data_IF_035461974759
#
_entry.id   IF_035461974759
#
_cell.length_a   1.000
_cell.length_b   1.000
_cell.length_c   1.000
_cell.angle_alpha   90.00
_cell.angle_beta   90.00
_cell.angle_gamma   90.00
#
_symmetry.space_group_name_H-M   'P 1'
#
loop_
_entity.id
_entity.type
_entity.pdbx_description
1 polymer ?
#
# COMPACT_ATOMS: atom_id res chain seq x y z
N UNK A 1 4.14 -4.29 -7.21
CA UNK A 1 3.50 -3.48 -7.25
C UNK A 1 1.61 -3.57 -7.21
N UNK A 2 1.59 -2.92 -5.99
CA UNK A 2 0.26 -2.99 -5.14
C UNK A 2 -1.02 -2.48 -5.99
N UNK A 3 -0.98 -1.58 -7.39
CA UNK A 3 -1.77 -0.76 -7.65
C UNK A 3 -1.89 -1.59 -9.45
N UNK A 4 -1.03 -2.61 -10.11
CA UNK A 4 -1.90 -3.43 -11.05
C UNK A 4 -2.79 -4.29 -10.70
N UNK A 5 -2.68 -4.76 -9.14
CA UNK A 5 -4.30 -6.18 -8.79
C UNK A 5 -5.35 -5.47 -9.53
N UNK A 6 -5.60 -4.34 -8.30
CA UNK A 6 -6.40 -3.46 -8.83
C UNK A 6 -6.83 -3.40 -10.83
N UNK A 7 -6.29 -3.07 -11.53
CA UNK A 7 -6.11 -3.68 -13.21
C UNK A 7 -6.64 -4.96 -13.27
N UNK A 8 -6.19 -5.52 -12.90
CA UNK A 8 -6.62 -7.03 -12.97
C UNK A 8 -7.63 -7.89 -12.56
N UNK A 9 -7.97 -6.96 -11.34
CA UNK A 9 -9.38 -7.25 -11.20
C UNK A 9 -10.81 -6.77 -11.98
N UNK A 10 -10.62 -5.45 -11.70
CA UNK A 10 -11.02 -4.55 -12.78
C UNK A 10 -11.34 -4.91 -14.61
N UNK A 11 -10.27 -5.35 -15.20
CA UNK A 11 -10.53 -6.17 -16.20
C UNK A 11 -11.41 -7.61 -16.48
N UNK A 12 -10.90 -8.30 -15.26
CA UNK A 12 -11.03 -9.34 -15.02
C UNK A 12 -12.93 -9.65 -15.15
N UNK A 13 -13.17 -8.42 -14.36
CA UNK A 13 -14.91 -8.28 -13.80
C UNK A 13 -15.54 -8.02 -15.49
N UNK A 14 -14.97 -7.30 -16.50
CA UNK A 14 -15.26 -7.08 -17.92
C UNK A 14 -15.10 -8.16 -18.69
N UNK A 15 -14.05 -8.83 -18.68
CA UNK A 15 -13.91 -9.71 -19.88
C UNK A 15 -13.26 -11.28 -19.41
N UNK A 16 -13.01 -12.24 -20.60
CA UNK A 16 -12.06 -13.42 -19.97
C UNK A 16 -10.86 -12.85 -19.60
N UNK A 17 -10.63 -14.21 -18.74
CA UNK A 17 -8.77 -14.18 -18.03
C UNK A 17 -7.99 -14.11 -19.15
N UNK A 18 -7.78 -14.61 -19.97
CA UNK A 18 -7.06 -14.20 -21.27
C UNK A 18 -6.79 -13.02 -22.10
N UNK A 19 -8.29 -12.03 -22.07
CA UNK A 19 -7.97 -11.10 -22.90
C UNK A 19 -7.89 -10.07 -21.95
N UNK A 20 -8.43 -9.95 -20.38
CA UNK A 20 -7.78 -9.19 -19.27
C UNK A 20 -6.54 -9.41 -19.34
N UNK A 21 -5.39 -10.24 -19.27
CA UNK A 21 -4.08 -10.62 -19.67
C UNK A 21 -3.85 -9.52 -20.64
N UNK A 22 -3.68 -10.14 -21.50
CA UNK A 22 -3.58 -8.98 -22.98
C UNK A 22 -3.99 -7.84 -23.11
N UNK A 23 -4.87 -7.16 -22.36
CA UNK A 23 -5.95 -6.15 -22.48
C UNK A 23 -4.34 -4.80 -21.23
N UNK A 24 -4.23 -5.95 -20.22
CA UNK A 24 -3.52 -5.34 -19.23
C UNK A 24 -2.13 -5.16 -19.93
N UNK A 25 -1.74 -5.87 -20.35
CA UNK A 25 -0.24 -6.16 -20.95
C UNK A 25 -0.29 -5.06 -22.07
N UNK A 26 -1.27 -4.77 -23.02
CA UNK A 26 -1.35 -3.88 -23.65
C UNK A 26 -1.41 -2.01 -23.00
N UNK A 27 -2.49 -2.28 -22.01
CA UNK A 27 -2.05 -0.69 -21.59
C UNK A 27 -1.04 -0.47 -20.51
N UNK A 28 -0.01 -1.70 -19.95
CA UNK A 28 0.99 -1.22 -19.61
C UNK A 28 1.92 -0.87 -20.63
N UNK A 29 2.24 -1.29 -21.69
CA UNK A 29 3.29 -1.31 -22.80
C UNK A 29 2.79 0.09 -23.67
N UNK A 30 1.66 0.13 -24.11
CA UNK A 30 1.35 1.17 -25.12
C UNK A 30 1.05 2.51 -24.05
N UNK A 31 0.61 2.31 -23.40
CA UNK A 31 0.19 4.01 -22.12
C UNK A 31 0.77 4.47 -21.20
N UNK A 32 1.67 3.25 -20.75
CA UNK A 32 2.37 3.68 -19.55
C UNK A 32 4.02 2.86 -19.58
N UNK A 33 4.39 3.05 -20.34
CA UNK A 33 5.65 2.31 -20.77
C UNK A 33 6.81 2.88 -19.63
N UNK A 34 7.21 2.52 -18.88
CA UNK A 34 8.28 2.76 -17.63
C UNK A 34 8.19 3.10 -16.37
N UNK A 35 6.42 3.13 -16.71
CA UNK A 35 5.50 4.23 -15.83
C UNK A 35 6.03 3.41 -14.27
N UNK A 36 5.82 2.01 -14.36
CA UNK A 36 5.61 0.91 -13.25
C UNK A 36 6.97 0.07 -13.15
N UNK A 37 8.03 0.94 -13.62
CA UNK A 37 10.06 0.59 -13.03
C UNK A 37 10.03 0.94 -11.66
N UNK A 38 11.29 -0.13 -11.34
CA UNK A 38 11.74 0.62 -9.62
C UNK A 38 11.82 1.70 -9.46
N UNK A 39 12.51 2.33 -10.65
CA UNK A 39 12.89 3.95 -10.62
C UNK A 39 11.81 4.84 -10.92
N UNK A 40 10.63 4.32 -11.21
CA UNK A 40 9.10 4.90 -11.24
C UNK A 40 9.16 6.35 -12.30
N UNK A 41 10.46 6.77 -13.41
CA UNK A 41 10.67 7.73 -13.95
C UNK A 41 9.71 8.26 -14.41
N UNK A 42 8.88 7.92 -15.59
CA UNK A 42 7.77 8.25 -16.13
C UNK A 42 6.54 8.90 -14.90
N UNK A 43 6.90 8.03 -13.73
CA UNK A 43 5.82 8.40 -12.51
C UNK A 43 6.02 10.13 -12.62
N UNK A 44 7.24 9.78 -11.73
CA UNK A 44 8.14 11.31 -11.44
C UNK A 44 8.21 12.19 -12.24
N UNK A 45 7.91 11.96 -13.99
CA UNK A 45 7.82 13.38 -14.57
C UNK A 45 6.34 13.63 -14.96
N UNK A 46 5.60 12.42 -14.93
CA UNK A 46 3.77 12.99 -14.90
C UNK A 46 3.27 13.93 -13.54
N UNK A 47 4.11 13.80 -12.46
CA UNK A 47 3.91 14.53 -11.39
C UNK A 47 4.38 15.74 -11.31
N UNK A 48 5.27 16.04 -11.96
CA UNK A 48 5.98 17.19 -12.12
C UNK A 48 4.98 17.76 -13.46
N UNK A 49 4.65 17.25 -15.25
CA UNK A 49 3.98 17.81 -15.41
C UNK A 49 2.86 18.26 -15.08
N UNK A 50 1.99 17.68 -13.81
CA UNK A 50 0.76 17.78 -13.46
C UNK A 50 1.11 19.26 -12.33
N UNK A 51 1.96 19.08 -11.89
CA UNK A 51 2.61 20.44 -11.20
C UNK A 51 2.33 21.49 -11.74
N UNK A 52 3.02 21.60 -12.81
CA UNK A 52 3.01 22.67 -14.14
C UNK A 52 1.41 22.73 -14.89
N UNK A 53 1.38 21.67 -14.93
CA UNK A 53 -0.43 21.68 -15.33
C UNK A 53 -1.38 23.11 -14.68
N UNK A 54 -1.02 22.33 -13.37
CA UNK A 54 -1.94 22.47 -11.91
C UNK A 54 -2.10 24.37 -12.11
N UNK A 55 -0.40 24.97 -12.32
CA UNK A 55 0.10 26.12 -11.92
C UNK A 55 -0.22 27.27 -13.31
N UNK A 56 -0.19 26.65 -14.58
CA UNK A 56 -0.52 27.33 -15.59
C UNK A 56 -2.59 27.65 -15.82
N UNK A 57 -3.37 26.80 -14.90
CA UNK A 57 -4.50 26.61 -15.29
C UNK A 57 -5.08 27.46 -14.15
N UNK A 58 -4.66 27.23 -12.87
CA UNK A 58 -4.89 27.46 -11.46
C UNK A 58 -3.96 28.47 -10.81
N UNK A 59 -3.84 29.67 -11.04
CA UNK A 59 -2.51 30.07 -10.79
C UNK A 59 -2.67 30.77 -8.93
N UNK A 60 -3.82 31.11 -8.95
CA UNK A 60 -3.75 31.75 -7.67
C UNK A 60 -4.33 30.20 -6.75
N UNK A 61 -4.93 29.55 -6.97
CA UNK A 61 -5.52 28.42 -6.28
C UNK A 61 -4.49 27.34 -6.34
N UNK A 62 -3.69 27.04 -7.20
CA UNK A 62 -2.33 25.99 -7.09
C UNK A 62 -1.20 26.57 -6.57
N UNK A 63 -1.40 28.00 -6.38
CA UNK A 63 -0.18 28.79 -5.39
C UNK A 63 -0.69 28.31 -4.19
N UNK A 64 -2.00 28.48 -3.56
CA UNK A 64 -2.66 28.64 -2.55
C UNK A 64 -2.67 26.97 -1.95
N UNK A 65 -2.51 26.12 -2.81
CA UNK A 65 -2.45 24.61 -2.35
C UNK A 65 -0.97 24.62 -2.12
N UNK A 66 -0.48 24.85 -3.27
CA UNK A 66 1.67 24.21 -2.98
C UNK A 66 1.93 25.29 -1.17
N UNK A 67 1.62 26.22 -1.01
CA UNK A 67 2.16 27.08 -0.26
C UNK A 67 1.16 26.34 1.39
N UNK A 68 0.14 26.00 0.91
CA UNK A 68 -0.81 24.97 2.07
C UNK A 68 -0.12 23.85 2.34
N UNK A 69 -0.03 22.89 1.35
CA UNK A 69 0.54 21.57 1.75
C UNK A 69 2.15 21.85 2.12
N UNK A 70 3.00 22.77 1.73
CA UNK A 70 4.28 23.21 2.35
C UNK A 70 3.80 22.98 3.97
N UNK A 71 3.53 24.26 3.87
CA UNK A 71 3.19 24.31 5.53
C UNK A 71 2.66 23.27 5.80
N UNK A 72 1.82 22.14 5.98
CA UNK A 72 1.41 21.05 6.18
C UNK A 72 3.02 19.79 6.27
N UNK A 73 3.92 20.25 5.36
CA UNK A 73 4.84 19.08 5.36
C UNK A 73 4.61 17.84 3.96
N UNK A 74 3.55 18.79 3.44
CA UNK A 74 3.09 17.36 2.09
C UNK A 74 3.21 18.14 0.87
N UNK A 75 3.72 17.05 -0.33
CA UNK A 75 3.73 17.43 -1.47
C UNK A 75 2.79 17.08 -2.76
N UNK A 76 2.45 17.97 -3.31
CA UNK A 76 1.21 17.88 -3.86
C UNK A 76 1.30 16.28 -4.91
N UNK A 77 2.46 15.46 -5.04
CA UNK A 77 2.94 14.74 -5.76
C UNK A 77 2.10 13.20 -4.68
N UNK A 78 2.08 13.57 -2.99
CA UNK A 78 1.60 12.78 -2.21
C UNK A 78 0.10 12.90 -2.09
N UNK A 79 -1.12 13.60 -2.84
CA UNK A 79 -2.02 13.79 -2.99
C UNK A 79 -2.46 13.04 -4.54
N UNK A 80 -1.68 13.31 -5.41
CA UNK A 80 -1.95 13.05 -7.23
C UNK A 80 -1.18 11.54 -7.38
N UNK A 81 -0.04 11.15 -6.47
CA UNK A 81 0.58 10.00 -7.16
C UNK A 81 -0.55 9.01 -7.46
N UNK A 82 -1.07 8.57 -5.94
CA UNK A 82 -2.36 7.76 -5.79
C UNK A 82 -3.38 7.74 -6.84
N UNK A 83 -3.63 8.37 -7.57
CA UNK A 83 -4.85 8.64 -8.68
C UNK A 83 -4.02 8.02 -10.20
N UNK A 84 -2.92 8.46 -10.26
CA UNK A 84 -2.22 8.40 -11.62
C UNK A 84 -1.59 6.84 -11.11
N UNK A 85 -1.50 6.45 -10.44
CA UNK A 85 -0.88 4.95 -9.78
C UNK A 85 -2.01 3.76 -10.63
N UNK A 86 -3.64 4.32 -9.90
CA UNK A 86 -4.24 3.01 -9.90
C UNK A 86 -5.39 3.94 -11.24
N UNK A 87 -4.98 4.52 -11.82
CA UNK A 87 -5.71 5.33 -12.80
C UNK A 87 -7.53 5.38 -12.13
N UNK A 88 -7.41 6.07 -11.06
CA UNK A 88 -8.28 6.46 -10.45
C UNK A 88 -9.34 5.33 -9.71
N UNK A 89 -9.01 3.72 -9.68
CA UNK A 89 -9.86 2.90 -9.32
C UNK A 89 -10.05 2.99 -7.83
N UNK A 90 -8.84 3.14 -7.10
CA UNK A 90 -9.02 3.20 -5.50
C UNK A 90 -9.83 4.38 -4.75
N UNK A 91 -9.84 5.37 -5.82
CA UNK A 91 -10.13 7.09 -5.50
C UNK A 91 -11.54 6.87 -5.63
N UNK A 92 -12.17 6.95 -7.19
CA UNK A 92 -13.43 7.75 -7.90
C UNK A 92 -14.29 6.33 -7.36
N UNK A 93 -15.79 6.61 -7.74
CA UNK A 93 -16.77 5.88 -7.86
C UNK A 93 -17.11 4.85 -9.04
N UNK A 94 -17.40 3.54 -8.68
CA UNK A 94 -17.20 2.79 -10.10
C UNK A 94 -17.43 3.17 -11.15
N UNK A 95 -18.50 3.86 -11.44
CA UNK A 95 -19.18 4.52 -12.62
C UNK A 95 -18.20 5.48 -12.93
N UNK A 96 -17.56 6.48 -12.14
CA UNK A 96 -16.92 7.30 -13.19
C UNK A 96 -15.45 6.78 -13.45
N UNK A 97 -15.14 5.71 -12.74
CA UNK A 97 -13.81 4.80 -13.06
C UNK A 97 -13.79 4.62 -14.75
N UNK A 98 -15.01 3.58 -15.10
CA UNK A 98 -15.10 2.97 -15.97
C UNK A 98 -15.44 4.11 -17.26
N UNK A 99 -16.18 5.48 -16.72
CA UNK A 99 -16.26 6.47 -17.87
C UNK A 99 -14.65 7.13 -18.18
N UNK A 100 -14.30 7.02 -17.22
CA UNK A 100 -12.53 7.27 -17.63
C UNK A 100 -11.65 6.59 -18.22
N UNK A 101 -11.75 5.12 -17.74
CA UNK A 101 -11.12 4.32 -18.66
C UNK A 101 -11.79 3.76 -20.14
N UNK A 102 -12.72 4.14 -20.33
CA UNK A 102 -13.52 4.23 -21.37
C UNK A 102 -12.93 5.19 -22.53
N UNK A 103 -12.61 6.49 -22.03
CA UNK A 103 -11.71 7.21 -23.10
C UNK A 103 -10.57 7.43 -22.76
N UNK A 104 -10.34 7.13 -21.86
CA UNK A 104 -8.30 6.63 -21.88
C UNK A 104 -8.11 5.25 -23.05
N UNK A 105 -8.92 4.44 -23.39
CA UNK A 105 -8.54 3.05 -23.80
C UNK A 105 -9.24 3.70 -25.44
N UNK A 106 -10.47 4.84 -25.38
CA UNK A 106 -10.49 5.05 -26.70
C UNK A 106 -9.49 6.14 -27.49
N UNK A 107 -9.08 6.94 -26.63
CA UNK A 107 -8.24 8.07 -27.10
C UNK A 107 -6.86 7.68 -27.40
N UNK A 108 -6.55 6.39 -27.00
CA UNK A 108 -5.07 5.68 -27.25
C UNK A 108 -3.80 6.48 -26.53
N UNK A 109 -4.07 7.05 -25.41
CA UNK A 109 -3.40 8.32 -24.60
C UNK A 109 -3.69 8.44 -23.34
N UNK A 110 -2.55 9.08 -22.32
CA UNK A 110 -2.86 9.43 -21.18
C UNK A 110 -3.52 11.17 -21.35
N UNK A 111 -4.20 11.54 -22.02
CA UNK A 111 -4.58 12.94 -21.52
C UNK A 111 -5.81 12.87 -20.52
N UNK A 112 -6.81 12.30 -20.94
CA UNK A 112 -7.68 12.22 -19.74
C UNK A 112 -7.11 11.80 -18.33
N UNK A 113 -6.08 11.08 -18.16
CA UNK A 113 -6.03 11.25 -16.59
C UNK A 113 -5.63 12.28 -15.98
N UNK A 114 -4.49 13.34 -16.93
CA UNK A 114 -4.48 14.53 -16.68
C UNK A 114 -5.28 15.73 -16.32
N UNK A 115 -6.76 15.71 -17.10
CA UNK A 115 -7.83 16.00 -17.27
C UNK A 115 -8.49 15.95 -16.45
N UNK A 116 -8.84 14.64 -15.72
CA UNK A 116 -9.45 14.12 -14.90
C UNK A 116 -8.82 14.69 -13.50
N UNK A 117 -7.30 14.36 -13.23
CA UNK A 117 -7.19 15.07 -12.31
C UNK A 117 -6.46 16.49 -11.99
N UNK A 118 -7.00 17.23 -12.88
CA UNK A 118 -7.19 18.87 -12.90
C UNK A 118 -8.43 19.06 -12.09
N UNK A 119 -9.01 18.54 -12.98
CA UNK A 119 -11.14 18.45 -12.77
C UNK A 119 -11.32 18.75 -11.08
N UNK A 120 -10.42 17.25 -10.73
CA UNK A 120 -10.79 17.26 -9.08
C UNK A 120 -10.10 18.21 -8.28
N UNK A 121 -9.06 18.70 -8.58
CA UNK A 121 -7.99 20.28 -8.48
C UNK A 121 -8.84 20.74 -8.12
N UNK A 122 -9.68 21.45 -9.55
CA UNK A 122 -11.13 22.07 -9.35
C UNK A 122 -12.01 22.36 -8.87
N UNK A 123 -12.17 21.17 -8.66
CA UNK A 123 -13.39 21.08 -7.77
C UNK A 123 -13.45 20.84 -5.77
N UNK A 124 -12.03 20.59 -5.67
CA UNK A 124 -11.73 20.19 -4.21
C UNK A 124 -10.70 20.91 -3.75
N UNK A 125 -10.06 21.58 -4.34
CA UNK A 125 -8.58 22.82 -4.15
C UNK A 125 -9.53 23.57 -3.31
N UNK A 126 -10.51 24.46 -3.52
CA UNK A 126 -10.77 25.37 -2.45
C UNK A 126 -11.29 24.76 -0.90
N UNK A 127 -11.51 23.03 -0.60
CA UNK A 127 -11.72 22.81 0.18
C UNK A 127 -10.50 21.84 1.20
N UNK A 128 -9.53 21.92 0.63
CA UNK A 128 -8.05 21.28 0.32
C UNK A 128 -7.75 22.21 1.07
N UNK A 129 -7.30 23.72 1.31
CA UNK A 129 -6.71 25.35 1.46
C UNK A 129 -7.65 25.48 2.56
N UNK A 130 -8.55 24.51 3.08
CA UNK A 130 -9.30 25.07 4.73
C UNK A 130 -8.74 23.75 5.75
N UNK A 131 -7.71 22.98 5.20
CA UNK A 131 -7.81 21.72 5.65
C UNK A 131 -6.68 22.21 6.97
N UNK A 132 -6.34 21.57 8.41
CA UNK A 132 -5.85 22.05 9.33
C UNK A 132 -4.55 21.46 9.61
N UNK A 133 -4.48 19.95 9.06
CA UNK A 133 -3.12 18.91 8.86
C UNK A 133 -3.41 18.18 7.75
N UNK A 134 -2.16 17.21 7.33
CA UNK A 134 -2.26 16.56 6.06
C UNK A 134 -2.91 15.31 6.36
N UNK A 135 -3.16 14.28 7.32
CA UNK A 135 -4.45 13.65 7.69
C UNK A 135 -5.92 14.42 7.45
N UNK A 136 -5.88 15.52 8.06
CA UNK A 136 -7.51 16.29 7.39
C UNK A 136 -7.57 16.18 6.02
N UNK A 137 -6.96 16.74 5.43
CA UNK A 137 -6.81 16.82 3.58
C UNK A 137 -6.65 15.69 3.09
N UNK A 138 -6.26 14.78 3.64
CA UNK A 138 -6.12 13.07 3.29
C UNK A 138 -7.84 12.51 3.20
N UNK A 139 -8.07 12.74 4.22
CA UNK A 139 -9.78 12.35 4.67
C UNK A 139 -10.76 13.12 4.22
N UNK A 140 -10.85 13.97 3.94
CA UNK A 140 -11.53 15.32 3.12
C UNK A 140 -11.81 14.85 1.53
N UNK A 141 -10.11 14.04 1.01
CA UNK A 141 -10.78 14.05 -0.40
C UNK A 141 -11.05 12.81 -0.20
N UNK A 142 -10.44 11.73 -0.04
CA UNK A 142 -11.38 10.74 0.45
C UNK A 142 -13.31 10.48 0.66
N UNK A 143 -13.61 11.62 1.36
CA UNK A 143 -14.88 11.21 1.86
C UNK A 143 -15.40 12.43 0.69
N UNK A 144 -15.19 13.41 0.12
CA UNK A 144 -15.78 14.16 -1.02
C UNK A 144 -15.74 13.37 -2.00
N UNK A 145 -15.16 12.93 -3.06
CA UNK A 145 -14.53 12.27 -3.72
C UNK A 145 -15.41 10.61 -4.01
N UNK A 146 -15.82 10.17 -2.90
CA UNK A 146 -17.10 9.16 -2.81
C UNK A 146 -18.58 9.49 -2.28
N UNK A 147 -18.83 10.61 -2.13
CA UNK A 147 -19.87 10.87 -1.47
C UNK A 147 -20.99 11.38 -2.43
N UNK A 148 -20.19 12.48 -3.35
CA UNK A 148 -20.63 13.78 -4.45
C UNK A 148 -20.33 13.57 -6.11
N UNK A 149 -20.10 12.39 -6.38
CA UNK A 149 -19.55 12.36 -7.68
C UNK A 149 -21.09 12.37 -8.96
N UNK A 150 -21.43 12.84 -9.34
CA UNK A 150 -21.63 12.66 -11.02
C UNK A 150 -21.10 12.11 -11.57
N UNK A 151 -21.01 11.52 -12.56
CA UNK A 151 -19.63 10.81 -13.49
C UNK A 151 -19.99 11.14 -14.65
N UNK A 152 -21.17 12.04 -15.35
CA UNK A 152 -21.11 12.71 -16.24
C UNK A 152 -20.42 13.84 -16.31
N UNK A 153 -20.78 14.48 -15.29
CA UNK A 153 -20.06 15.35 -14.85
C UNK A 153 -18.57 15.96 -14.91
N UNK A 154 -18.14 15.14 -14.22
CA UNK A 154 -16.87 14.65 -14.14
C UNK A 154 -16.26 14.85 -15.53
N UNK A 155 -16.62 13.89 -16.89
CA UNK A 155 -15.77 13.77 -18.02
C UNK A 155 -16.15 14.90 -18.39
N UNK A 156 -17.57 15.42 -18.50
CA UNK A 156 -17.83 16.71 -19.15
C UNK A 156 -16.69 17.82 -19.11
N UNK A 157 -16.83 17.82 -17.14
CA UNK A 157 -15.93 18.91 -16.66
C UNK A 157 -13.90 18.77 -17.46
N UNK A 158 -13.83 17.08 -17.25
CA UNK A 158 -12.29 17.12 -17.26
C UNK A 158 -12.20 16.76 -19.17
N UNK A 159 -13.11 16.72 -20.33
CA UNK A 159 -13.16 16.68 -21.42
C UNK A 159 -12.47 18.37 -21.89
N UNK A 160 -14.16 19.01 -21.45
CA UNK A 160 -14.15 20.54 -22.36
C UNK A 160 -13.54 21.76 -21.27
N UNK A 161 -13.41 21.44 -19.80
CA UNK A 161 -12.30 22.18 -18.84
C UNK A 161 -11.40 22.60 -19.50
N UNK A 162 -10.58 21.47 -20.00
CA UNK A 162 -9.27 21.01 -19.88
C UNK A 162 -8.60 20.88 -21.47
N UNK A 163 -9.63 21.25 -22.72
CA UNK A 163 -9.27 21.28 -23.89
C UNK A 163 -7.64 21.19 -24.34
N UNK A 164 -7.17 22.07 -23.57
CA UNK A 164 -5.65 22.85 -23.86
C UNK A 164 -4.68 21.70 -23.43
N UNK A 165 -4.98 20.47 -22.17
CA UNK A 165 -4.23 19.93 -22.30
C UNK A 165 -4.31 18.64 -23.50
N UNK A 166 -3.32 18.85 -24.17
CA UNK A 166 -3.48 18.00 -25.55
C UNK A 166 -1.88 16.67 -25.43
N UNK A 167 -2.05 15.72 -26.01
CA UNK A 167 -1.13 14.71 -25.56
C UNK A 167 0.19 15.70 -26.18
N UNK A 168 0.55 16.52 -27.25
CA UNK A 168 1.56 16.84 -27.57
C UNK A 168 2.07 17.83 -26.53
N UNK A 169 1.57 18.56 -25.66
CA UNK A 169 1.73 19.32 -24.83
C UNK A 169 2.36 18.86 -23.63
N UNK A 170 1.65 17.26 -23.32
CA UNK A 170 2.04 16.11 -22.12
C UNK A 170 3.34 15.54 -22.33
N UNK A 171 3.84 15.41 -23.99
CA UNK A 171 5.14 15.68 -24.54
C UNK A 171 5.94 16.38 -24.72
N UNK A 172 5.63 17.56 -24.56
CA UNK A 172 6.88 18.81 -24.45
C UNK A 172 6.69 18.98 -23.22
N UNK A 173 5.96 18.93 -21.91
CA UNK A 173 6.40 19.13 -20.92
C UNK A 173 7.09 17.93 -20.01
N UNK A 174 6.83 16.32 -20.53
CA UNK A 174 7.76 15.35 -20.26
C UNK A 174 9.28 15.32 -20.92
N UNK A 175 8.98 15.89 -21.71
CA UNK A 175 10.44 16.05 -22.31
C UNK A 175 11.36 16.92 -21.83
N UNK A 176 10.79 18.30 -21.22
CA UNK A 176 11.16 18.95 -20.60
C UNK A 176 11.50 18.52 -19.30
N UNK A 177 10.97 18.04 -18.53
CA UNK A 177 11.51 17.58 -16.96
C UNK A 177 12.01 16.41 -16.71
N UNK A 178 11.91 15.64 -18.00
CA UNK A 178 12.95 14.20 -17.72
C UNK A 178 14.19 14.36 -17.27
N UNK A 179 14.81 14.72 -18.11
CA UNK A 179 16.49 15.29 -17.56
C UNK A 179 16.67 15.55 -15.85
N UNK A 180 15.53 16.10 -15.20
CA UNK A 180 16.20 16.67 -13.92
C UNK A 180 15.74 15.67 -13.28
N UNK A 181 14.57 14.67 -13.45
CA UNK A 181 14.38 13.57 -13.03
C UNK A 181 15.29 12.29 -13.13
N UNK A 182 15.49 12.22 -13.86
CA UNK A 182 16.53 11.23 -14.24
C UNK A 182 18.34 11.52 -13.30
N UNK A 183 18.65 13.09 -13.26
CA UNK A 183 19.87 13.65 -12.02
C UNK A 183 19.03 14.00 -10.68
N UNK A 184 18.08 13.88 -10.29
CA UNK A 184 17.56 12.84 -8.91
C UNK A 184 17.66 11.82 -8.44
N UNK A 185 17.39 10.88 -9.87
CA UNK A 185 17.18 9.41 -9.48
C UNK A 185 18.62 8.96 -9.07
N UNK A 186 19.80 9.59 -10.19
CA UNK A 186 20.86 9.29 -10.37
C UNK A 186 21.72 9.33 -8.81
N UNK A 187 21.04 10.42 -8.70
CA UNK A 187 21.81 11.36 -7.09
C UNK A 187 21.42 10.34 -6.21
N UNK A 188 20.01 10.05 -6.41
CA UNK A 188 19.86 8.85 -5.11
C UNK A 188 20.36 7.44 -5.04
N UNK A 189 21.02 7.20 -6.35
CA UNK A 189 21.44 5.55 -6.40
C UNK A 189 22.81 6.01 -6.28
N UNK A 190 23.57 6.86 -6.52
CA UNK A 190 24.83 7.58 -5.87
C UNK A 190 25.06 7.63 -4.77
N UNK A 191 24.21 8.25 -4.29
CA UNK A 191 24.04 8.54 -2.24
C UNK A 191 23.84 6.88 -1.75
N UNK A 192 22.60 6.31 -2.33
CA UNK A 192 22.42 4.92 -1.81
C UNK A 192 23.96 3.79 -1.88
N UNK A 193 24.17 3.75 -3.24
CA UNK A 193 25.79 3.65 -3.08
C UNK A 193 26.76 3.71 -2.10
N UNK A 194 26.73 5.11 -1.97
CA UNK A 194 28.13 5.40 -0.54
C UNK A 194 27.84 5.34 0.39
N UNK A 195 26.41 5.62 0.93
CA UNK A 195 25.95 5.21 2.18
C UNK A 195 26.13 3.46 2.40
N UNK A 196 25.34 2.75 1.65
CA UNK A 196 26.21 1.22 1.51
C UNK A 196 27.74 0.83 1.86
N UNK A 197 28.51 1.47 0.87
CA UNK A 197 29.93 1.22 1.42
C UNK A 197 30.18 1.92 2.19
N UNK A 198 30.09 3.12 2.76
CA UNK A 198 30.27 3.75 4.42
C UNK A 198 29.72 2.73 5.25
N UNK A 199 28.17 2.37 5.23
CA UNK A 199 27.94 1.41 6.39
C UNK A 199 28.63 -0.05 6.09
N UNK A 200 28.92 -0.56 5.29
CA UNK A 200 30.25 -1.83 5.02
C UNK A 200 31.53 -1.07 5.70
N UNK A 201 31.83 -0.08 5.55
CA UNK A 201 33.05 0.08 6.03
C UNK A 201 33.03 0.15 7.75
N UNK A 202 31.56 0.63 8.27
CA UNK A 202 31.51 0.93 9.75
C UNK A 202 31.59 -0.50 10.26
N UNK A 203 30.73 -1.20 9.55
CA UNK A 203 30.50 -2.86 10.15
C UNK A 203 31.55 -3.67 10.11
N UNK A 204 32.99 -3.29 9.46
CA UNK A 204 34.00 -3.93 9.36
C UNK A 204 34.63 -3.64 10.21
N UNK A 205 34.54 -2.52 10.59
CA UNK A 205 35.34 -1.53 12.17
C UNK A 205 34.38 -2.06 13.04
N UNK A 206 33.27 -2.30 12.98
CA UNK A 206 32.88 -2.41 14.49
C UNK A 206 32.97 -4.18 14.59
N UNK A 207 33.15 -4.78 13.55
CA UNK A 207 33.57 -6.48 13.83
C UNK A 207 35.07 -6.81 14.01
N UNK A 208 35.44 -5.75 13.98
CA UNK A 208 37.13 -5.48 14.72
C UNK A 208 37.40 -5.28 15.48
N UNK A 209 36.78 -4.20 15.85
CA UNK A 209 36.48 -3.43 17.08
C UNK A 209 36.07 -4.65 18.79
N UNK A 210 35.11 -5.44 17.88
CA UNK A 210 34.17 -6.59 19.06
C UNK A 210 35.37 -7.96 19.06
N UNK A 211 36.33 -8.13 18.54
CA UNK A 211 36.92 -9.10 18.77
C UNK A 211 38.64 -8.54 19.43
N UNK A 212 38.54 -7.32 19.05
CA UNK A 212 39.66 -6.45 19.87
C UNK A 212 39.34 -6.52 21.67
N UNK A 213 37.68 -6.23 21.74
CA UNK A 213 37.63 -5.82 23.15
C UNK A 213 37.09 -7.64 23.74
N UNK A 214 37.43 -8.68 23.01
CA UNK A 214 37.53 -10.10 23.44
C UNK A 214 38.71 -10.53 23.74
N UNK A 215 39.66 -9.91 23.31
CA UNK A 215 41.20 -9.92 23.47
C UNK A 215 42.15 -9.61 24.95
N UNK A 216 40.90 -8.59 25.16
CA UNK A 216 41.43 -7.64 26.60
C UNK A 216 40.32 -7.85 27.93
N UNK A 217 39.51 -9.04 27.84
CA UNK A 217 38.78 -9.73 28.72
C UNK A 217 39.67 -10.68 29.46
N UNK A 218 40.54 -11.00 28.86
CA UNK A 218 41.33 -12.22 29.79
C UNK A 218 42.26 -11.35 30.67
N UNK A 219 42.86 -10.35 30.29
CA UNK A 219 43.80 -9.90 31.43
C UNK A 219 43.60 -9.21 32.27
N UNK A 220 42.08 -9.37 33.05
CA UNK A 220 41.50 -8.39 34.26
C UNK A 220 40.83 -9.29 35.08
N UNK A 221 41.50 -10.52 34.92
CA UNK A 221 41.13 -11.44 36.61
C UNK A 221 42.66 -11.40 37.62
N UNK A 222 42.90 -10.07 37.63
CA UNK A 222 43.44 -9.99 39.06
C UNK A 222 43.31 -8.61 39.55
N UNK A 223 42.33 -8.37 40.12
CA UNK A 223 42.44 -7.64 41.39
C UNK A 223 40.97 -7.41 42.35
N UNK A 224 40.83 -8.01 43.07
CA UNK A 224 39.60 -7.35 44.25
C UNK A 224 40.27 -5.82 44.50
N UNK A 225 39.09 -4.90 45.00
CA UNK A 225 37.90 -5.08 46.10
C UNK A 225 36.95 -3.83 46.25
N UNK A 226 36.05 -4.01 46.36
CA UNK A 226 34.84 -3.50 47.56
C UNK A 226 34.21 -1.76 46.83
N UNK A 227 33.32 -1.83 47.29
CA UNK A 227 32.41 -0.84 47.45
C UNK A 227 31.12 -0.31 46.72
N UNK A 228 30.49 -0.50 46.72
CA UNK A 228 28.59 0.28 47.13
C UNK A 228 28.48 1.34 46.43
N UNK A 229 26.87 1.34 46.08
CA UNK A 229 26.03 2.23 46.23
C UNK A 229 25.82 3.51 45.16
N UNK A 230 24.68 3.18 44.08
CA UNK A 230 23.72 4.22 43.94
C UNK A 230 23.80 4.93 42.60
N UNK A 231 22.24 4.69 41.92
CA UNK A 231 22.24 4.98 40.64
C UNK A 231 21.86 6.68 40.91
N UNK A 232 22.50 7.37 39.60
CA UNK A 232 21.69 8.52 39.07
C UNK A 232 23.08 9.66 38.39
N UNK A 233 23.41 9.49 36.80
CA UNK A 233 23.76 10.72 36.41
C UNK A 233 22.52 11.26 35.24
N UNK A 234 22.11 12.33 35.66
CA UNK A 234 21.49 13.42 34.85
C UNK A 234 22.59 13.75 34.08
N UNK A 235 22.84 14.09 32.96
CA UNK A 235 23.59 14.92 32.65
C UNK A 235 24.00 16.62 33.07
N UNK A 236 24.80 16.81 33.05
CA UNK A 236 25.26 18.54 33.54
C UNK A 236 24.83 19.53 32.58
N UNK A 237 23.60 19.80 32.21
CA UNK A 237 23.43 20.64 30.92
C UNK A 237 22.49 21.68 31.32
N UNK A 238 21.98 21.75 32.46
CA UNK A 238 21.38 23.17 33.02
C UNK A 238 21.82 24.00 33.51
N UNK A 239 23.17 24.27 33.57
CA UNK A 239 23.61 24.91 34.84
C UNK A 239 24.64 26.19 34.26
N UNK A 240 24.80 26.39 33.17
CA UNK A 240 25.71 27.38 32.18
C UNK A 240 25.26 28.70 31.76
N UNK A 241 23.59 27.80 31.08
CA UNK A 241 23.06 28.78 30.75
C UNK A 241 22.20 29.77 31.50
N UNK A 242 22.33 29.80 32.56
CA UNK A 242 21.58 30.48 34.41
C UNK A 242 22.89 31.29 34.82
N UNK A 243 24.04 30.90 34.58
CA UNK A 243 25.75 31.51 34.78
C UNK A 243 25.43 32.98 33.80
N UNK A 244 25.02 32.47 32.38
CA UNK A 244 24.90 33.51 31.41
C UNK A 244 23.97 34.72 31.47
N UNK A 245 22.77 34.22 32.19
CA UNK A 245 21.86 35.18 32.27
C UNK A 245 22.11 35.97 33.18
N UNK A 246 22.48 35.59 34.72
CA UNK A 246 23.38 36.22 35.82
C UNK A 246 24.31 37.13 35.85
N UNK A 247 25.05 36.97 34.06
CA UNK A 247 26.15 37.80 33.87
C UNK A 247 25.97 38.79 32.87
N UNK A 248 24.27 38.75 32.56
CA UNK A 248 23.77 40.20 32.07
C UNK A 248 23.40 41.20 32.88
N UNK A 249 22.90 40.81 33.81
CA UNK A 249 22.32 41.78 34.97
C UNK A 249 23.02 42.38 36.04
N UNK A 250 24.10 42.43 36.03
CA UNK A 250 25.55 43.36 36.94
C UNK A 250 26.09 44.33 36.26
N UNK A 251 25.55 45.90 36.68
CA UNK A 251 25.93 47.16 36.14
C UNK A 251 27.14 47.04 37.22
N UNK A 252 28.59 46.88 36.38
CA UNK A 252 30.05 47.70 36.97
C UNK A 252 31.38 47.02 36.72
N UNK A 253 31.73 47.99 36.48
CA UNK A 253 33.21 48.14 36.07
C UNK A 253 34.11 47.17 35.94
N UNK A 254 35.47 47.83 34.88
CA UNK A 254 36.09 47.73 33.52
C UNK A 254 37.11 46.71 34.14
N UNK A 255 37.32 45.49 33.80
CA UNK A 255 38.59 45.13 33.17
C UNK A 255 38.59 43.73 31.91
N UNK A 256 38.77 43.81 30.68
CA UNK A 256 38.54 42.58 29.76
C UNK A 256 37.34 42.42 29.28
N UNK A 257 36.32 42.30 28.80
CA UNK A 257 35.56 42.45 28.09
C UNK A 257 36.08 41.61 26.78
N UNK A 258 35.73 40.19 26.41
CA UNK A 258 36.44 39.37 25.36
C UNK A 258 35.62 40.25 24.11
N UNK A 259 36.80 40.34 22.74
CA UNK A 259 36.44 40.80 22.09
C UNK A 259 35.23 40.31 21.15
N UNK A 260 35.00 41.54 20.74
CA UNK A 260 33.63 40.74 19.83
C UNK A 260 33.69 39.71 18.74
N UNK A 261 35.06 39.72 18.51
CA UNK A 261 35.84 38.48 17.13
C UNK A 261 35.64 36.88 17.99
N UNK A 262 36.03 37.10 19.55
CA UNK A 262 36.09 35.88 20.06
C UNK A 262 34.70 35.37 20.09
N UNK A 263 33.81 36.17 20.73
CA UNK A 263 32.32 35.88 20.78
C UNK A 263 31.90 35.45 19.88
N UNK A 264 31.93 35.68 18.74
CA UNK A 264 31.85 35.09 17.18
C UNK A 264 32.48 34.28 17.12
N UNK A 265 33.68 34.22 17.30
CA UNK A 265 33.81 32.75 17.13
C UNK A 265 33.58 31.45 18.35
N UNK A 266 32.89 31.95 19.29
CA UNK A 266 32.90 30.67 20.12
C UNK A 266 31.26 30.43 19.34
N UNK A 267 30.22 31.29 18.97
CA UNK A 267 29.13 31.16 18.51
C UNK A 267 28.81 30.56 17.11
N UNK A 268 29.81 30.41 16.47
CA UNK A 268 30.57 29.73 15.30
C UNK A 268 30.49 28.54 15.82
N UNK A 269 30.84 27.99 16.21
CA UNK A 269 32.14 26.45 17.31
C UNK A 269 30.58 26.20 17.41
N UNK A 270 29.85 26.60 18.14
CA UNK A 270 28.77 26.12 19.08
C UNK A 270 27.72 25.70 17.98
N UNK A 271 28.19 27.05 16.98
CA UNK A 271 27.11 26.28 15.88
C UNK A 271 27.11 25.19 14.80
N UNK A 272 28.33 25.05 14.71
CA UNK A 272 28.73 23.96 13.83
C UNK A 272 28.58 22.98 14.89
N UNK A 273 28.76 23.18 16.10
CA UNK A 273 28.22 21.41 16.73
C UNK A 273 27.02 21.15 17.34
N UNK A 274 25.99 22.18 17.38
CA UNK A 274 24.93 21.90 17.31
C UNK A 274 24.20 21.46 16.06
N UNK A 275 25.08 21.48 14.79
CA UNK A 275 24.36 21.59 12.89
C UNK A 275 24.64 19.67 13.45
N UNK A 276 26.04 19.53 13.79
CA UNK A 276 26.48 18.17 13.77
C UNK A 276 25.32 16.93 14.42
N UNK A 277 24.66 17.79 15.66
CA UNK A 277 24.20 17.04 16.57
C UNK A 277 22.78 16.48 16.20
N UNK A 278 22.82 17.83 15.44
CA UNK A 278 20.94 17.67 14.54
C UNK A 278 21.59 16.87 13.29
N UNK A 279 22.17 16.72 12.57
CA UNK A 279 23.00 15.64 11.46
C UNK A 279 22.47 14.03 12.34
N UNK A 280 23.44 14.16 13.17
CA UNK A 280 23.52 12.72 14.03
C UNK A 280 22.19 12.11 14.28
N UNK A 281 21.24 13.60 14.91
CA UNK A 281 19.90 12.93 15.35
C UNK A 281 18.53 12.41 14.33
N UNK A 282 19.26 13.30 13.14
CA UNK A 282 18.35 12.91 12.01
C UNK A 282 18.72 11.46 11.38
N UNK A 283 19.79 11.29 11.05
CA UNK A 283 20.02 9.75 10.94
C UNK A 283 19.82 9.05 11.34
N UNK A 284 19.64 9.50 12.92
CA UNK A 284 19.27 7.86 13.76
C UNK A 284 17.95 7.95 13.51
N UNK A 285 17.33 8.66 12.88
CA UNK A 285 15.78 9.00 12.74
C UNK A 285 15.25 8.10 11.47
N UNK A 286 16.17 8.54 10.62
CA UNK A 286 15.85 7.35 9.54
C UNK A 286 16.06 6.54 9.66
N UNK A 287 17.58 5.86 10.11
CA UNK A 287 17.47 4.29 10.47
C UNK A 287 16.26 3.44 11.67
N UNK A 288 15.98 4.38 12.41
CA UNK A 288 14.88 4.19 12.63
C UNK A 288 13.27 3.90 12.44
N UNK A 289 13.12 4.83 11.49
CA UNK A 289 12.16 4.60 10.49
C UNK A 289 12.24 3.48 9.26
N UNK A 290 13.67 3.19 9.35
CA UNK A 290 13.67 1.93 8.12
C UNK A 290 13.77 0.46 8.81
N UNK A 291 13.93 0.76 9.97
CA UNK A 291 13.70 -0.52 11.11
C UNK A 291 12.31 -1.10 11.38
N UNK A 292 11.48 0.27 11.45
CA UNK A 292 10.27 0.01 11.96
C UNK A 292 9.17 -0.66 10.54
N UNK A 293 9.99 -0.15 9.47
CA UNK A 293 8.77 -0.61 8.17
C UNK A 293 9.45 -1.56 8.14
N UNK A 294 10.50 -2.14 8.46
CA UNK A 294 10.92 -3.80 8.38
C UNK A 294 10.27 -4.67 9.57
N UNK A 295 9.81 -4.24 10.46
CA UNK A 295 9.15 -5.09 11.36
C UNK A 295 7.62 -5.13 11.29
N UNK A 296 6.95 -4.03 10.95
CA UNK A 296 5.92 -3.97 10.33
C UNK A 296 5.41 -5.09 9.01
N UNK A 297 6.52 -4.70 8.08
CA UNK A 297 6.42 -5.76 6.84
C UNK A 297 6.36 -7.48 7.43
N UNK A 298 7.44 -7.64 8.34
CA UNK A 298 7.76 -8.81 8.87
C UNK A 298 6.82 -9.50 9.63
N UNK A 299 6.04 -8.29 10.95
CA UNK A 299 4.38 -8.91 11.45
C UNK A 299 3.69 -9.27 10.07
N UNK A 300 3.24 -8.64 9.57
CA UNK A 300 2.16 -8.64 8.29
C UNK A 300 2.50 -9.83 7.51
N UNK A 301 4.20 -9.85 6.70
CA UNK A 301 4.38 -11.79 6.77
C UNK A 301 3.83 -12.80 7.31
N UNK A 302 4.22 -12.69 8.67
CA UNK A 302 4.16 -13.69 9.86
C UNK A 302 2.40 -13.86 10.07
N UNK A 303 1.69 -12.89 10.41
CA UNK A 303 -0.01 -12.91 10.26
C UNK A 303 -0.83 -13.46 8.89
N UNK A 304 0.10 -13.58 7.54
CA UNK A 304 -0.63 -13.20 6.40
C UNK A 304 -0.11 -14.79 6.14
N UNK A 305 0.77 -15.14 6.75
CA UNK A 305 1.27 -16.77 6.94
C UNK A 305 0.44 -17.53 7.75
N UNK A 306 0.65 -16.92 8.90
CA UNK A 306 -0.37 -17.96 9.93
C UNK A 306 -1.90 -17.76 9.46
N UNK A 307 -2.70 -16.62 8.73
CA UNK A 307 -4.10 -17.07 7.67
C UNK A 307 -3.89 -17.99 6.97
N UNK A 308 -2.99 -18.23 5.94
CA UNK A 308 -3.20 -18.75 5.00
C UNK A 308 -3.09 -20.21 5.51
N UNK A 309 -1.75 -20.71 6.49
CA UNK A 309 -1.68 -21.82 7.39
C UNK A 309 -3.40 -22.46 7.97
N UNK A 310 -4.35 -21.75 8.44
CA UNK A 310 -5.41 -21.90 8.77
C UNK A 310 -6.74 -22.36 8.09
N UNK A 311 -6.74 -21.03 6.69
CA UNK A 311 -7.46 -21.51 5.35
C UNK A 311 -7.22 -22.97 5.14
N UNK A 312 -5.55 -22.94 4.34
CA UNK A 312 -5.40 -24.60 3.97
C UNK A 312 -5.88 -25.96 4.84
N UNK A 313 -5.73 -25.66 6.24
CA UNK A 313 -6.00 -26.48 6.98
C UNK A 313 -7.41 -26.82 6.78
N UNK A 314 -8.36 -25.60 6.79
CA UNK A 314 -9.92 -26.05 6.52
C UNK A 314 -10.38 -26.09 5.18
N UNK A 315 -9.59 -25.93 4.35
CA UNK A 315 -9.79 -26.90 2.86
C UNK A 315 -9.93 -28.03 3.02
N UNK A 316 -8.69 -28.34 3.49
CA UNK A 316 -8.27 -30.13 4.19
C UNK A 316 -9.48 -30.76 4.79
N UNK A 317 -10.03 -30.25 5.72
CA UNK A 317 -11.20 -30.57 6.25
C UNK A 317 -12.33 -30.56 5.46
N UNK A 318 -12.62 -29.61 4.95
CA UNK A 318 -13.66 -29.52 3.90
C UNK A 318 -13.71 -30.76 2.96
N UNK A 319 -12.70 -30.64 2.60
CA UNK A 319 -12.42 -32.13 1.35
C UNK A 319 -12.60 -33.05 1.77
N UNK A 320 -11.94 -33.41 3.19
CA UNK A 320 -12.33 -34.95 3.88
C UNK A 320 -13.63 -34.58 4.35
N UNK A 321 -14.56 -33.99 4.63
CA UNK A 321 -15.83 -33.77 4.67
C UNK A 321 -16.85 -34.35 3.25
N UNK A 322 -16.31 -33.61 2.14
CA UNK A 322 -17.00 -33.75 0.86
C UNK A 322 -16.91 -35.39 0.68
N UNK A 323 -15.59 -36.27 0.56
CA UNK A 323 -15.33 -37.31 0.50
C UNK A 323 -16.22 -38.09 1.35
N UNK A 324 -15.80 -38.21 2.90
CA UNK A 324 -17.53 -38.59 3.55
C UNK A 324 -18.56 -38.98 3.46
N UNK A 325 -18.89 -37.36 2.95
CA UNK A 325 -19.93 -37.90 2.67
C UNK A 325 -20.79 -38.06 0.66
N UNK A 326 -19.95 -38.37 -0.04
CA UNK A 326 -19.94 -39.11 -1.56
C UNK A 326 -19.56 -40.70 -0.83
N UNK A 327 -19.06 -41.49 -0.03
CA UNK A 327 -19.22 -42.63 -0.04
C UNK A 327 -19.84 -42.76 0.84
N UNK A 328 -20.55 -41.64 2.08
CA UNK A 328 -21.80 -42.25 2.57
C UNK A 328 -23.22 -42.25 1.96
N UNK A 329 -23.40 -40.76 0.82
CA UNK A 329 -24.34 -41.02 -0.32
C UNK A 329 -23.76 -42.69 -1.48
N UNK A 330 -23.00 -42.82 -1.86
CA UNK A 330 -22.65 -44.09 -2.56
C UNK A 330 -23.75 -45.03 -1.52
N UNK A 331 -23.07 -45.61 -0.31
CA UNK A 331 -23.66 -46.44 0.70
C UNK A 331 -25.48 -46.37 0.63
N UNK A 332 -25.76 -45.55 0.48
CA UNK A 332 -27.31 -44.99 0.67
C UNK A 332 -28.17 -45.68 -0.88
N UNK A 333 -27.64 -45.43 -1.84
CA UNK A 333 -27.64 -45.53 -2.74
C UNK A 333 -27.72 -47.53 -3.18
N UNK A 334 -26.59 -47.70 -3.16
CA UNK A 334 -27.12 -49.37 -2.96
C UNK A 334 -27.40 -49.73 -2.10
N UNK A 335 -28.44 -49.49 -0.57
CA UNK A 335 -29.18 -50.07 -0.17
C UNK A 335 -30.62 -49.56 -0.74
N UNK A 336 -30.81 -48.62 -1.43
CA UNK A 336 -32.11 -48.13 -2.27
C UNK A 336 -32.20 -49.11 -2.92
N UNK A 337 -30.96 -49.30 -3.75
CA UNK A 337 -30.95 -50.51 -5.02
C UNK A 337 -31.74 -52.13 -4.66
N UNK A 338 -30.65 -51.97 -3.44
CA UNK A 338 -31.31 -53.73 -2.96
C UNK A 338 -33.05 -53.54 -2.32
N UNK A 339 -33.01 -52.57 -1.83
CA UNK A 339 -34.70 -52.52 -1.43
C UNK A 339 -35.19 -52.60 -2.09
N UNK A 340 -35.52 -52.04 -3.64
CA UNK A 340 -36.26 -51.99 -4.67
C UNK A 340 -36.05 -52.98 -5.33
N UNK A 341 -35.13 -54.27 -4.83
CA UNK A 341 -35.03 -55.54 -5.88
C UNK A 341 -36.31 -56.32 -5.15
N UNK A 342 -35.85 -55.97 -3.48
CA UNK A 342 -36.66 -56.89 -2.56
C UNK A 342 -38.30 -56.68 -2.59
N UNK A 343 -38.82 -55.18 -3.36
CA UNK A 343 -40.26 -54.83 -3.01
C UNK A 343 -40.40 -55.49 -4.64
N UNK A 344 -39.55 -55.19 -5.65
CA UNK A 344 -40.29 -56.19 -6.78
C UNK A 344 -40.60 -57.77 -6.41
N UNK A 345 -39.75 -58.27 -5.99
CA UNK A 345 -39.80 -59.63 -6.06
C UNK A 345 -41.22 -60.19 -4.97
N UNK A 346 -40.72 -59.03 -3.51
CA UNK A 346 -41.86 -59.27 -2.91
C UNK A 346 -43.63 -59.06 -3.74
N UNK A 347 -43.68 -58.25 -4.37
CA UNK A 347 -44.87 -57.95 -5.58
C UNK A 347 -44.68 -58.99 -6.27
N UNK A 348 -44.18 -59.42 -6.80
CA UNK A 348 -44.36 -61.06 -8.07
C UNK A 348 -44.46 -61.75 -7.13
N UNK A 349 -44.14 -62.24 -6.42
CA UNK A 349 -44.64 -63.47 -5.15
C UNK A 349 -46.19 -63.13 -5.21
N UNK A 350 -46.59 -61.99 -4.20
CA UNK A 350 -48.00 -61.62 -4.31
C UNK A 350 -48.65 -61.80 -5.61
N UNK A 351 -48.23 -61.10 -6.45
CA UNK A 351 -48.81 -61.35 -7.74
C UNK A 351 -49.50 -62.80 -7.94
N UNK A 352 -48.32 -63.95 -7.95
CA UNK A 352 -48.68 -65.51 -8.09
C UNK A 352 -49.07 -65.97 -7.22
N UNK A 353 -49.48 -65.82 -5.58
CA UNK A 353 -50.28 -66.02 -4.66
C UNK A 353 -51.58 -65.57 -4.95
N UNK A 354 -51.90 -64.43 -5.51
CA UNK A 354 -53.07 -63.94 -5.91
C UNK A 354 -53.91 -65.03 -7.27
N UNK A 355 -52.62 -65.10 -7.72
CA UNK A 355 -53.55 -65.70 -9.54
C UNK A 355 -53.51 -67.46 -8.94
N UNK A 356 -52.35 -67.74 -8.23
CA UNK A 356 -52.58 -69.22 -7.84
C UNK A 356 -54.06 -69.50 -6.45
N UNK A 357 -54.27 -68.77 -6.07
CA UNK A 357 -55.64 -68.61 -5.19
C UNK A 357 -56.93 -68.37 -6.07
N UNK A 358 -56.72 -67.42 -7.39
CA UNK A 358 -57.95 -67.54 -8.15
C UNK A 358 -58.18 -68.97 -9.02
N UNK A 359 -57.02 -69.36 -9.52
CA UNK A 359 -57.03 -70.73 -9.92
C UNK A 359 -58.11 -71.50 -9.25
N UNK A 360 -58.06 -71.93 -7.67
CA UNK A 360 -58.09 -72.72 -6.75
C UNK A 360 -59.71 -72.34 -6.26
N UNK A 361 -60.19 -71.20 -6.63
CA UNK A 361 -61.61 -70.34 -6.26
C UNK A 361 -62.20 -70.79 -7.66
N UNK A 362 -61.75 -71.15 -8.50
CA UNK A 362 -62.30 -71.41 -10.11
C UNK A 362 -62.48 -72.32 -10.02
N UNK A 363 -61.45 -73.63 -9.49
CA UNK A 363 -61.68 -75.23 -9.86
C UNK A 363 -62.74 -75.20 -8.66
N UNK A 364 -62.66 -74.92 -7.18
CA UNK A 364 -63.76 -74.67 -6.50
C UNK A 364 -65.18 -74.69 -7.33
N UNK A 365 -65.42 -73.65 -7.79
CA UNK A 365 -66.61 -73.49 -8.93
C UNK A 365 -66.94 -74.69 -9.74
N UNK A 366 -66.17 -74.50 -10.63
CA UNK A 366 -66.27 -75.94 -11.27
C UNK A 366 -66.92 -77.17 -10.97
N UNK A 367 -65.95 -77.63 -9.71
CA UNK A 367 -66.37 -78.68 -8.84
C UNK A 367 -67.77 -78.17 -8.55
N UNK A 368 -67.93 -77.50 -8.04
CA UNK A 368 -69.59 -77.17 -7.61
C UNK A 368 -70.51 -77.12 -8.25
N UNK A 369 -70.12 -77.01 -9.69
CA UNK A 369 -71.30 -77.29 -10.68
C UNK A 369 -71.46 -78.87 -11.55
N UNK A 370 -70.26 -79.14 -11.08
CA UNK A 370 -70.41 -80.90 -11.71
C UNK A 370 -71.46 -81.33 -10.70
N UNK A 371 -71.27 -81.07 -9.41
CA UNK A 371 -72.04 -82.03 -8.59
C UNK A 371 -73.81 -81.51 -8.26
N UNK A 372 -74.07 -80.58 -9.05
CA UNK A 372 -75.54 -80.40 -9.27
C UNK A 372 -76.33 -80.94 -10.62
#
# INVERSE_FOLDING_TARGET
MQAMNFFAGLLLLMMPEENAFWTLVGIIDDYFNGYYTEEMIESQVDQLVFEELMRERFPKLGCLISSHLDYLGVQVTWLSAPWFFSIFINILPWESVLRIWDVILFEGNRVMLFRTALALIELYGPALVTTKDAGDAITLLQSLIGSTFDSSQLVLTSCMGFLSVTNAKLYELSEKYRPDVLLIVEERTKIGRQVWKDSKGLASKLYNFRHDHESLMEERKSAKDSVDGDASKLEPRSLYLEELLSSLNADSEVDSLPDLQERVGWMKVELFRLLEEKRAAVLRAEELETALVELVKEDNRRELSAKIEELEQKVADLHQGLADKKEQEAAVHKVLMQLEQEQLITKDARKHAEQDAAEERNAVIVLQVLIK
#
